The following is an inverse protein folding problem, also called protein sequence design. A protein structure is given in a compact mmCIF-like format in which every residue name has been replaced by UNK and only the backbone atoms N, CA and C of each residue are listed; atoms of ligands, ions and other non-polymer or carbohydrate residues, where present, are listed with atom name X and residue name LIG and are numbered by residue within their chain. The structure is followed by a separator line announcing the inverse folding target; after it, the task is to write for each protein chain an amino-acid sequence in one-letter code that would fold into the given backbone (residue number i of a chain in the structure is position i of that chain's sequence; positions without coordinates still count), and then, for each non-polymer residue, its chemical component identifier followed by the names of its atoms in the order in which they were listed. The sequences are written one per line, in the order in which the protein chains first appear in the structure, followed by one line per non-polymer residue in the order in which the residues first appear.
data_IF_282103696893
#
_entry.id   IF_282103696893
#
_cell.length_a   1.000
_cell.length_b   1.000
_cell.length_c   1.000
_cell.angle_alpha   90.00
_cell.angle_beta   90.00
_cell.angle_gamma   90.00
#
_symmetry.space_group_name_H-M   'P 1'
#
loop_
_entity.id
_entity.type
_entity.pdbx_description
1 polymer ?
#
# COMPACT_ATOMS: atom_id res chain seq x y z
N UNK A 1 21.41 5.60 -4.20
CA UNK A 1 21.47 4.32 -4.89
C UNK A 1 21.29 3.69 -3.11
N UNK A 2 20.02 3.05 -3.14
CA UNK A 2 20.40 2.10 -1.82
C UNK A 2 20.97 0.93 -1.62
N UNK A 3 21.16 0.53 -0.67
CA UNK A 3 22.32 -0.58 -0.34
C UNK A 3 21.25 -1.87 -0.41
N UNK A 4 21.39 -3.11 -0.88
CA UNK A 4 20.15 -4.41 -0.93
C UNK A 4 19.09 -3.97 -2.17
N UNK A 5 18.88 -2.82 -2.52
CA UNK A 5 17.87 -2.89 -3.56
C UNK A 5 17.80 -3.73 -4.84
N UNK A 6 16.81 -4.57 -4.90
CA UNK A 6 16.66 -5.59 -5.80
C UNK A 6 17.21 -6.92 -5.58
N UNK A 7 18.12 -7.27 -4.19
CA UNK A 7 18.99 -8.29 -4.51
C UNK A 7 18.34 -9.44 -4.38
N UNK A 8 17.20 -10.22 -4.28
CA UNK A 8 16.86 -10.99 -4.46
C UNK A 8 15.67 -11.19 -5.50
N UNK A 9 15.93 -10.63 -6.67
CA UNK A 9 15.50 -10.22 -7.88
C UNK A 9 15.62 -11.44 -8.82
N UNK A 10 15.04 -12.82 -8.95
CA UNK A 10 15.69 -13.81 -9.71
C UNK A 10 15.10 -14.03 -10.83
N UNK A 11 13.37 -14.08 -11.25
CA UNK A 11 12.80 -13.73 -12.51
C UNK A 11 12.31 -12.54 -12.75
N UNK A 12 11.93 -11.61 -11.94
CA UNK A 12 11.11 -10.32 -11.97
C UNK A 12 11.90 -9.47 -13.06
N UNK A 13 11.10 -8.32 -14.14
CA UNK A 13 11.82 -7.51 -14.77
C UNK A 13 10.86 -6.25 -14.65
N UNK A 14 11.73 -5.06 -14.96
CA UNK A 14 11.32 -3.95 -14.72
C UNK A 14 10.56 -3.50 -13.67
N UNK A 15 11.33 -3.82 -12.33
CA UNK A 15 11.16 -3.22 -11.18
C UNK A 15 12.66 -1.61 -11.01
N UNK A 16 12.07 -0.87 -10.62
CA UNK A 16 12.97 0.39 -9.68
C UNK A 16 12.69 0.18 -8.42
N UNK A 17 13.53 -0.28 -7.40
CA UNK A 17 13.58 0.13 -6.17
C UNK A 17 15.02 1.53 -5.89
N UNK A 18 14.11 2.32 -4.83
CA UNK A 18 15.25 3.09 -4.25
C UNK A 18 14.89 3.38 -2.65
N UNK A 19 16.16 2.89 -2.02
CA UNK A 19 16.06 2.99 -0.48
C UNK A 19 17.05 1.52 0.34
N UNK A 20 16.80 1.55 1.08
CA UNK A 20 17.66 0.83 2.08
C UNK A 20 16.27 -0.56 2.17
N UNK A 21 16.99 -1.91 1.83
CA UNK A 21 16.25 -2.48 1.98
C UNK A 21 14.75 -2.84 1.00
N UNK A 22 15.02 -1.74 -0.31
CA UNK A 22 13.15 -1.45 -1.04
C UNK A 22 13.24 -2.94 -2.11
N UNK A 23 11.93 -3.71 -2.58
CA UNK A 23 12.15 -4.85 -3.18
C UNK A 23 13.60 -5.75 -2.56
N UNK A 24 13.30 -6.32 -1.97
CA UNK A 24 14.34 -7.37 -1.38
C UNK A 24 13.96 -8.51 -1.47
N UNK A 25 12.63 -9.12 -1.81
CA UNK A 25 12.30 -10.35 -1.58
C UNK A 25 11.39 -10.66 -2.74
N UNK A 26 11.46 -9.90 -3.89
CA UNK A 26 10.80 -10.30 -4.76
C UNK A 26 11.33 -10.89 -6.06
N UNK A 27 10.80 -12.05 -6.06
CA UNK A 27 11.62 -13.51 -6.68
C UNK A 27 10.66 -13.85 -8.11
N UNK A 28 9.27 -13.46 -8.24
CA UNK A 28 8.81 -13.45 -9.74
C UNK A 28 8.08 -12.56 -10.26
N UNK A 29 8.15 -11.36 -8.73
CA UNK A 29 7.16 -9.78 -9.53
C UNK A 29 7.83 -8.81 -10.37
N UNK A 30 6.79 -8.25 -11.27
CA UNK A 30 7.25 -7.41 -12.28
C UNK A 30 6.71 -6.06 -12.12
N UNK A 31 7.13 -5.13 -12.79
CA UNK A 31 6.85 -4.08 -12.75
C UNK A 31 6.18 -2.90 -11.62
N UNK A 32 7.17 -3.53 -10.88
CA UNK A 32 6.77 -2.68 -9.45
C UNK A 32 8.28 -1.82 -9.11
N UNK A 33 7.65 -0.09 -8.45
CA UNK A 33 8.19 0.64 -8.08
C UNK A 33 7.91 1.15 -6.96
N UNK A 34 9.17 0.60 -6.26
CA UNK A 34 9.49 1.22 -4.70
C UNK A 34 10.67 2.30 -4.24
N UNK A 35 10.19 3.50 -3.98
CA UNK A 35 10.91 4.27 -3.45
C UNK A 35 10.71 4.41 -1.72
N UNK A 36 11.71 4.39 -0.72
CA UNK A 36 11.48 4.59 0.69
C UNK A 36 12.68 3.03 0.83
N UNK A 37 13.03 3.50 2.31
CA UNK A 37 13.41 2.25 3.04
C UNK A 37 12.27 1.55 3.12
N UNK A 38 12.64 -0.45 2.72
CA UNK A 38 11.88 -1.14 2.99
C UNK A 38 10.28 -0.83 2.46
N UNK A 39 10.46 -0.25 1.50
CA UNK A 39 8.98 -0.13 0.31
C UNK A 39 9.17 -1.39 -0.51
N UNK A 40 7.72 -1.73 -0.37
CA UNK A 40 7.87 -3.59 -0.82
C UNK A 40 8.87 -4.53 -0.35
N UNK A 41 9.54 -4.70 1.06
CA UNK A 41 10.35 -5.34 1.10
C UNK A 41 10.08 -7.10 0.85
N UNK A 42 8.19 -7.30 1.23
CA UNK A 42 8.37 -8.91 1.11
C UNK A 42 7.32 -9.23 0.29
N UNK A 43 7.48 -8.32 -1.35
CA UNK A 43 6.82 -8.72 -1.93
C UNK A 43 7.20 -9.46 -3.13
N UNK A 44 6.69 -11.15 -2.78
CA UNK A 44 7.25 -12.51 -3.36
C UNK A 44 6.46 -12.33 -4.79
N UNK A 45 5.77 -12.21 -5.13
CA UNK A 45 4.62 -12.49 -6.13
C UNK A 45 3.55 -11.02 -7.07
N UNK A 46 3.73 -10.29 -6.15
CA UNK A 46 2.86 -9.01 -6.54
C UNK A 46 2.89 -8.30 -7.64
N UNK A 47 2.41 -8.28 -8.58
CA UNK A 47 2.93 -7.80 -9.85
C UNK A 47 2.35 -5.88 -10.12
N UNK A 48 3.05 -5.06 -10.51
CA UNK A 48 2.34 -3.69 -10.88
C UNK A 48 1.93 -2.81 -9.54
N UNK A 49 2.97 -2.64 -8.57
CA UNK A 49 2.29 -2.16 -7.42
C UNK A 49 3.84 -0.79 -7.28
N UNK A 50 3.10 0.84 -6.92
CA UNK A 50 3.67 1.56 -6.58
C UNK A 50 3.61 2.00 -4.90
N UNK A 51 5.07 1.78 -4.65
CA UNK A 51 5.28 1.84 -2.88
C UNK A 51 6.40 3.50 -2.93
N UNK A 52 5.93 4.78 -2.27
CA UNK A 52 6.67 5.87 -2.02
C UNK A 52 6.30 6.06 -1.16
N UNK A 53 7.78 6.09 0.01
CA UNK A 53 7.33 6.03 1.66
C UNK A 53 8.23 5.34 2.16
N UNK A 54 8.89 5.39 3.74
CA UNK A 54 9.44 4.25 3.98
C UNK A 54 8.03 3.19 4.47
N UNK A 55 8.77 1.94 4.64
CA UNK A 55 7.33 0.76 5.05
C UNK A 55 6.02 0.92 3.88
N UNK A 56 6.59 1.45 2.81
CA UNK A 56 4.77 1.25 2.45
C UNK A 56 4.82 0.20 1.78
N UNK A 57 3.61 -0.52 1.74
CA UNK A 57 3.17 -1.79 0.97
C UNK A 57 4.50 -2.79 1.67
N UNK A 58 5.10 -2.79 2.97
CA UNK A 58 5.97 -3.35 3.14
C UNK A 58 5.62 -5.34 3.49
N UNK A 59 4.73 -5.54 3.36
CA UNK A 59 3.97 -6.79 3.44
C UNK A 59 2.87 -7.42 2.65
N UNK A 60 3.60 -6.42 1.60
CA UNK A 60 2.69 -6.76 0.12
C UNK A 60 3.13 -8.58 -0.16
N UNK A 61 2.52 -9.52 -0.02
CA UNK A 61 3.13 -10.57 -0.42
C UNK A 61 2.76 -11.61 -2.08
N UNK A 62 1.43 -11.08 -2.10
CA UNK A 62 0.60 -11.75 -3.64
C UNK A 62 -0.03 -10.97 -4.03
N UNK A 63 -0.50 -9.73 -3.39
CA UNK A 63 -1.40 -7.80 -4.51
C UNK A 63 -0.90 -7.24 -5.22
N UNK A 64 -1.74 -7.23 -5.93
CA UNK A 64 -1.40 -6.60 -7.34
C UNK A 64 -1.95 -5.26 -7.35
N UNK A 65 -1.89 -4.39 -8.49
CA UNK A 65 -1.98 -3.40 -8.53
C UNK A 65 -2.59 -2.42 -7.60
N UNK A 66 -1.35 -2.38 -6.64
CA UNK A 66 -1.84 -1.30 -5.42
C UNK A 66 -1.00 -0.34 -5.36
N UNK A 67 -1.67 1.05 -5.01
CA UNK A 67 -0.55 2.73 -5.27
C UNK A 67 -0.75 2.82 -3.71
N UNK A 68 0.13 2.97 -2.91
CA UNK A 68 0.80 3.23 -1.67
C UNK A 68 1.33 4.66 -1.23
N UNK A 69 1.47 6.02 -1.25
CA UNK A 69 2.17 7.37 -1.27
C UNK A 69 1.77 7.74 0.39
N UNK A 70 2.84 7.25 0.55
CA UNK A 70 3.30 7.45 2.39
C UNK A 70 4.13 6.82 3.45
N UNK A 71 4.49 7.51 4.31
CA UNK A 71 4.89 6.47 5.30
C UNK A 71 4.14 5.54 5.99
N UNK A 72 4.43 4.02 5.80
CA UNK A 72 2.92 3.14 6.81
C UNK A 72 2.72 2.96 5.47
N UNK A 73 2.00 3.57 4.53
CA UNK A 73 0.60 3.31 3.63
C UNK A 73 0.56 1.79 3.22
N UNK A 74 -0.75 1.17 2.96
CA UNK A 74 -0.98 -0.58 2.62
C UNK A 74 0.48 -1.30 3.31
N UNK A 75 0.74 -0.86 4.81
CA UNK A 75 1.62 -1.24 5.40
C UNK A 75 1.34 -3.12 5.49
N UNK A 76 0.56 -3.73 5.26
CA UNK A 76 -0.48 -4.77 6.01
C UNK A 76 -1.48 -5.66 5.09
N UNK A 77 -0.93 -4.87 3.74
CA UNK A 77 -1.90 -5.09 2.43
C UNK A 77 -1.26 -7.00 2.19
N UNK A 78 -1.28 -8.31 2.40
CA UNK A 78 -1.64 -9.07 1.97
C UNK A 78 -1.71 -10.04 0.67
N UNK A 79 -3.50 -9.78 0.48
CA UNK A 79 -4.15 -10.24 -0.63
C UNK A 79 -5.08 -9.30 -1.16
N UNK A 80 -5.06 -7.59 -0.91
CA UNK A 80 -6.10 -7.03 -1.50
C UNK A 80 -5.76 -6.26 -2.66
N UNK A 81 -6.01 -6.34 -3.92
CA UNK A 81 -6.12 -5.69 -4.86
C UNK A 81 -6.37 -4.66 -5.08
N UNK A 82 -5.96 -3.42 -6.29
CA UNK A 82 -6.33 -2.32 -6.82
C UNK A 82 -6.41 -1.33 -5.82
N UNK A 83 -5.95 -1.39 -4.58
CA UNK A 83 -6.34 0.09 -3.34
C UNK A 83 -5.10 0.82 -3.87
N UNK A 84 -5.76 2.03 -3.73
CA UNK A 84 -4.84 3.78 -3.57
C UNK A 84 -4.92 4.13 -2.11
N UNK A 85 -3.84 4.22 -1.57
CA UNK A 85 -3.81 4.75 -0.12
C UNK A 85 -2.62 5.77 -0.41
N UNK A 86 -3.09 7.31 -0.24
CA UNK A 86 -2.16 8.76 -0.20
C UNK A 86 -2.02 9.14 1.17
N UNK A 87 -1.46 9.36 1.77
CA UNK A 87 -1.05 9.97 3.10
C UNK A 87 -0.73 8.78 4.20
N UNK A 88 0.20 9.41 5.26
CA UNK A 88 0.81 8.51 6.62
C UNK A 88 -0.58 8.05 7.08
N UNK A 89 0.22 6.15 7.19
CA UNK A 89 -0.82 5.21 7.59
C UNK A 89 -2.18 5.06 7.05
N UNK A 90 -2.09 5.38 5.84
CA UNK A 90 -3.51 5.21 5.02
C UNK A 90 -3.50 3.72 4.69
N UNK A 91 -5.14 3.42 4.99
CA UNK A 91 -5.16 1.94 4.59
C UNK A 91 -4.04 0.86 5.48
N UNK A 92 -3.69 1.47 6.77
CA UNK A 92 -2.29 0.46 7.17
C UNK A 92 -2.48 -1.08 7.53
N UNK A 93 -3.74 -1.08 7.98
CA UNK A 93 -4.25 -2.54 8.51
C UNK A 93 -4.93 -3.08 7.07
N UNK A 94 -4.97 -2.66 6.27
CA UNK A 94 -6.00 -3.36 4.79
C UNK A 94 -5.26 -4.91 5.27
N UNK A 95 -6.13 -5.71 5.30
CA UNK A 95 -5.55 -7.11 4.65
C UNK A 95 -6.02 -7.75 3.39
N UNK A 96 -7.29 -7.85 3.58
CA UNK A 96 -7.87 -8.53 2.08
C UNK A 96 -9.13 -7.83 1.14
N UNK A 97 -8.93 -6.30 1.95
CA UNK A 97 -10.01 -5.69 1.15
C UNK A 97 -9.42 -5.06 -0.18
N UNK A 98 -9.81 -5.20 -1.40
CA UNK A 98 -9.69 -4.66 -2.76
C UNK A 98 -10.60 -3.70 -3.14
N UNK A 99 -9.63 -2.93 -4.03
CA UNK A 99 -11.13 -2.01 -4.94
C UNK A 99 -11.24 -0.70 -3.88
N UNK A 100 -9.96 -0.23 -3.05
CA UNK A 100 -10.22 0.89 -2.11
C UNK A 100 -9.42 2.04 -2.61
N UNK A 101 -9.69 3.16 -2.61
CA UNK A 101 -9.59 4.75 -2.31
C UNK A 101 -9.44 5.26 -0.87
N UNK A 102 -8.29 5.72 -0.78
CA UNK A 102 -8.16 6.25 0.66
C UNK A 102 -6.92 7.43 0.59
N UNK A 103 -7.09 8.81 0.74
CA UNK A 103 -6.77 9.46 0.84
C UNK A 103 -6.57 11.04 2.05
N UNK A 104 -5.89 10.95 2.96
CA UNK A 104 -5.61 11.32 4.04
C UNK A 104 -4.82 10.52 5.46
N UNK A 105 -4.41 11.48 6.22
CA UNK A 105 -3.69 11.00 7.11
C UNK A 105 -4.71 9.75 7.99
N UNK A 106 -4.09 8.34 8.24
CA UNK A 106 -4.88 7.40 8.75
C UNK A 106 -6.27 7.17 8.12
N UNK A 107 -6.44 7.47 6.64
CA UNK A 107 -7.79 7.52 5.91
C UNK A 107 -8.05 5.60 5.93
N UNK A 108 -9.08 4.85 6.26
CA UNK A 108 -9.69 3.88 5.99
C UNK A 108 -8.40 3.14 6.39
N UNK A 109 -7.81 3.35 7.85
CA UNK A 109 -6.41 2.70 8.44
C UNK A 109 -6.79 0.98 8.67
N UNK A 110 -7.76 0.61 9.62
CA UNK A 110 -8.49 -0.70 9.34
C UNK A 110 -9.75 -1.25 8.41
N UNK A 111 -9.18 -2.02 7.53
CA UNK A 111 -10.51 -1.66 6.46
C UNK A 111 -10.49 -3.79 5.63
N UNK A 112 -11.40 -4.42 5.98
CA UNK A 112 -11.53 -5.24 5.22
C UNK A 112 -12.46 -5.87 4.46
N UNK A 113 -12.84 -4.63 4.14
CA UNK A 113 -14.04 -4.14 2.61
C UNK A 113 -13.69 -3.75 1.76
N UNK A 114 -14.39 -3.90 0.91
CA UNK A 114 -14.04 -3.54 -0.72
C UNK A 114 -14.66 -2.39 -1.05
N UNK A 115 -14.26 -1.76 -2.74
CA UNK A 115 -15.26 -0.88 -3.12
C UNK A 115 -15.64 0.87 -1.88
N UNK A 116 -14.74 0.61 -1.03
CA UNK A 116 -14.38 2.18 0.00
C UNK A 116 -14.17 3.38 -0.53
N UNK A 117 -14.57 4.56 -0.30
CA UNK A 117 -13.63 5.40 -0.68
C UNK A 117 -13.91 6.40 0.12
N UNK A 118 -12.38 7.00 1.02
CA UNK A 118 -12.17 7.89 2.23
C UNK A 118 -11.20 8.80 1.90
N UNK A 119 -11.61 9.76 2.28
CA UNK A 119 -10.81 11.08 1.92
C UNK A 119 -11.39 12.19 3.07
N UNK A 120 -9.83 12.44 3.64
CA UNK A 120 -9.72 13.13 5.05
C UNK A 120 -8.95 12.88 6.28
N UNK A 121 -8.91 13.25 6.97
CA UNK A 121 -7.95 12.91 8.34
C UNK A 121 -8.72 12.06 9.08
N UNK A 122 -8.50 10.76 9.11
CA UNK A 122 -8.81 9.97 9.91
C UNK A 122 -10.66 9.42 9.39
N UNK A 123 -10.65 9.58 8.30
CA UNK A 123 -12.04 9.21 7.40
C UNK A 123 -12.08 7.92 7.47
N UNK A 124 -13.43 7.00 7.83
CA UNK A 124 -13.50 5.74 8.03
C UNK A 124 -12.77 4.70 8.43
N UNK A 125 -12.03 5.25 9.86
CA UNK A 125 -10.71 4.45 10.39
C UNK A 125 -11.28 3.05 10.88
N UNK A 126 -12.67 2.69 10.85
CA UNK A 126 -12.77 1.53 11.50
C UNK A 126 -13.97 0.97 10.72
N UNK A 127 -13.68 0.29 9.68
CA UNK A 127 -14.77 -0.18 9.09
C UNK A 127 -14.75 -1.95 9.24
N UNK A 128 -15.70 -2.22 9.49
CA UNK A 128 -16.17 -3.69 9.75
C UNK A 128 -17.33 -4.44 8.61
N UNK A 129 -16.65 -4.96 8.03
CA UNK A 129 -17.54 -5.64 6.73
C UNK A 129 -18.44 -5.07 6.00
N UNK A 130 -18.26 -4.99 4.74
CA UNK A 130 -19.13 -5.32 3.82
C UNK A 130 -19.87 -4.29 3.33
N UNK A 131 -19.55 -2.79 3.11
CA UNK A 131 -20.54 -2.11 1.91
C UNK A 131 -19.90 -0.70 1.56
N UNK A 132 -20.27 -0.07 0.16
CA UNK A 132 -19.34 0.98 -0.22
C UNK A 132 -19.64 1.66 0.70
N UNK A 133 -18.70 2.45 1.06
CA UNK A 133 -18.67 3.46 1.95
C UNK A 133 -17.88 4.56 1.60
N UNK A 134 -19.01 6.08 1.54
CA UNK A 134 -18.03 7.02 0.85
C UNK A 134 -18.37 7.86 2.28
N UNK A 135 -17.11 8.67 2.46
CA UNK A 135 -16.86 9.47 3.60
C UNK A 135 -15.88 10.51 3.05
N UNK A 136 -16.57 11.85 3.29
CA UNK A 136 -15.60 13.10 2.92
C UNK A 136 -15.31 13.65 4.26
N UNK A 137 -14.50 13.96 5.36
CA UNK A 137 -14.79 14.93 6.34
C UNK A 137 -13.96 15.96 5.52
N UNK A 138 -14.85 16.88 5.44
CA UNK A 138 -14.34 18.94 5.04
C UNK A 138 -13.35 18.89 6.70
N UNK A 139 -12.37 19.32 6.78
CA UNK A 139 -12.24 20.24 8.03
C UNK A 139 -12.65 21.37 8.44
N UNK A 140 -13.47 21.63 8.62
CA UNK A 140 -14.84 23.12 8.58
C UNK A 140 -15.93 23.10 9.56
N UNK A 141 -16.06 21.85 10.12
CA UNK A 141 -17.21 22.11 11.12
C UNK A 141 -16.92 21.89 13.08
N UNK A 142 -16.92 23.12 13.28
CA UNK A 142 -16.26 23.32 14.46
C UNK A 142 -17.70 22.89 15.38
#
# INVERSE_FOLDING_TARGET
MGFDALFSNTTGYDNTATGYLALTSSTTSNFNTATGAYALSSNTTGNSNTATGNYALMSNTASTQNTASGVIALTFNTTGNNNTATGYGAMEYTTTGSDNTATGLYALAVNGGVKNTADGLVALYFQHNGQQQYCHRFPGAL
#
